data_IF_460034555107
#
_entry.id   IF_460034555107
#
_cell.length_a   1.000
_cell.length_b   1.000
_cell.length_c   1.000
_cell.angle_alpha   90.00
_cell.angle_beta   90.00
_cell.angle_gamma   90.00
#
_symmetry.space_group_name_H-M   'P 1'
#
loop_
_entity.id
_entity.type
_entity.pdbx_description
1 polymer ?
#
# COMPACT_ATOMS: atom_id res chain seq x y z
N UNK A 1 17.42 46.78 44.42
CA UNK A 1 16.43 47.62 44.15
C UNK A 1 15.22 46.48 43.23
N UNK A 2 14.00 46.88 44.12
CA UNK A 2 12.69 45.99 43.57
C UNK A 2 12.79 44.47 43.71
N UNK A 3 12.06 43.40 44.92
CA UNK A 3 11.17 42.71 45.06
C UNK A 3 10.19 42.33 43.96
N UNK A 4 10.11 41.14 43.42
CA UNK A 4 8.56 40.33 44.06
C UNK A 4 8.68 38.79 43.62
N UNK A 5 8.73 37.97 44.61
CA UNK A 5 7.84 36.64 44.70
C UNK A 5 7.06 37.25 44.48
N UNK A 6 5.95 35.49 43.77
CA UNK A 6 4.71 35.11 43.34
C UNK A 6 4.77 33.49 42.86
N UNK A 7 4.14 32.65 43.28
CA UNK A 7 2.58 32.92 44.47
C UNK A 7 2.63 31.57 44.49
N UNK A 8 2.19 30.99 45.62
CA UNK A 8 1.39 29.81 45.98
C UNK A 8 -0.11 29.54 45.01
N UNK A 9 -0.70 28.92 44.40
CA UNK A 9 -2.14 28.79 44.63
C UNK A 9 -2.30 27.41 44.68
N UNK A 10 -2.98 27.05 45.52
CA UNK A 10 -3.70 26.11 45.90
C UNK A 10 -5.40 25.92 44.93
N UNK A 11 -5.43 25.26 43.92
CA UNK A 11 -6.86 24.88 43.21
C UNK A 11 -7.06 23.76 43.49
N UNK A 12 -8.24 23.04 44.29
CA UNK A 12 -9.22 22.72 44.42
C UNK A 12 -9.41 21.00 43.65
N UNK A 13 -8.99 19.65 44.38
CA UNK A 13 -9.70 18.82 43.85
C UNK A 13 -11.57 18.85 43.48
N UNK A 14 -11.61 18.83 42.07
CA UNK A 14 -12.90 18.57 41.19
C UNK A 14 -12.80 16.81 40.76
N UNK A 15 -13.16 16.14 41.59
CA UNK A 15 -13.39 14.96 40.63
C UNK A 15 -14.18 14.82 39.63
N UNK A 16 -13.82 14.32 38.21
CA UNK A 16 -14.69 13.95 37.55
C UNK A 16 -13.74 13.47 36.04
N UNK A 17 -13.99 11.89 35.76
CA UNK A 17 -13.80 11.44 34.86
C UNK A 17 -12.46 11.08 33.79
N UNK A 18 -11.78 9.61 34.36
CA UNK A 18 -11.48 9.14 33.13
C UNK A 18 -11.78 9.20 31.46
N UNK A 19 -10.58 10.10 30.38
CA UNK A 19 -10.83 9.95 29.43
C UNK A 19 -9.22 9.85 28.85
N UNK A 20 -9.04 8.64 28.52
CA UNK A 20 -8.23 8.73 27.06
C UNK A 20 -7.60 9.59 26.30
N UNK A 21 -6.49 9.57 26.45
CA UNK A 21 -5.05 10.32 25.44
C UNK A 21 -5.03 9.35 24.25
N UNK A 22 -5.16 9.20 23.09
CA UNK A 22 -4.70 8.29 22.11
C UNK A 22 -4.88 9.72 20.79
N UNK A 23 -3.44 9.54 19.62
CA UNK A 23 -3.42 10.97 19.42
C UNK A 23 -4.16 10.71 17.89
N UNK A 24 -4.78 12.02 16.94
CA UNK A 24 -5.36 11.64 16.29
C UNK A 24 -4.78 12.35 14.77
N UNK A 25 -5.10 11.91 13.66
CA UNK A 25 -4.55 12.58 12.07
C UNK A 25 -5.86 12.55 11.45
N UNK A 26 -5.52 13.60 10.87
CA UNK A 26 -6.48 13.40 9.47
C UNK A 26 -6.02 12.91 7.95
N UNK A 27 -7.52 12.20 7.09
CA UNK A 27 -7.47 12.08 6.07
C UNK A 27 -7.47 12.89 5.08
N UNK A 28 -6.40 13.08 3.95
CA UNK A 28 -6.56 14.96 3.66
C UNK A 28 -7.14 14.21 1.95
N UNK A 29 -8.78 14.62 1.47
CA UNK A 29 -9.33 14.49 0.24
C UNK A 29 -9.16 15.40 -0.36
N UNK A 30 -7.85 15.83 -1.40
CA UNK A 30 -7.90 16.71 -2.28
C UNK A 30 -8.78 16.63 -3.13
N UNK A 31 -9.58 18.07 -2.76
CA UNK A 31 -10.87 18.35 -3.67
C UNK A 31 -11.16 19.99 -3.47
N UNK A 32 -11.11 21.04 -4.95
CA UNK A 32 -10.61 21.71 -4.37
C UNK A 32 -11.54 23.02 -4.26
N UNK A 33 -11.62 24.10 -3.91
CA UNK A 33 -11.92 25.14 -2.83
C UNK A 33 -13.42 25.74 -3.26
N UNK A 34 -14.80 25.71 -2.17
CA UNK A 34 -14.84 26.90 -2.27
C UNK A 34 -16.08 26.96 -0.85
N UNK A 35 -16.17 27.77 0.24
CA UNK A 35 -16.76 28.14 0.98
C UNK A 35 -17.07 27.02 2.67
N UNK A 36 -16.61 27.66 3.32
CA UNK A 36 -17.59 28.00 5.41
C UNK A 36 -18.34 27.43 5.20
N UNK A 37 -18.68 26.69 6.28
CA UNK A 37 -19.74 26.87 7.64
C UNK A 37 -20.52 25.11 7.34
N UNK A 38 -19.69 24.18 6.76
CA UNK A 38 -20.44 22.75 7.24
C UNK A 38 -19.55 22.07 7.60
N UNK A 39 -18.39 22.04 8.75
CA UNK A 39 -17.44 21.31 9.73
C UNK A 39 -18.13 19.68 8.96
N UNK A 40 -18.41 19.19 8.04
CA UNK A 40 -18.79 17.43 7.88
C UNK A 40 -17.97 16.53 8.96
N UNK A 41 -18.18 16.33 10.39
CA UNK A 41 -17.72 15.17 11.26
C UNK A 41 -17.28 14.24 9.99
N UNK A 42 -15.96 14.59 9.67
CA UNK A 42 -15.16 12.98 9.75
C UNK A 42 -15.39 12.12 10.77
N UNK A 43 -15.73 10.97 10.60
CA UNK A 43 -16.49 10.14 11.55
C UNK A 43 -14.80 9.58 11.74
N UNK A 44 -14.49 9.77 12.75
CA UNK A 44 -13.07 9.41 13.34
C UNK A 44 -13.12 7.92 13.71
N UNK A 45 -12.91 6.89 12.50
CA UNK A 45 -12.75 5.69 12.40
C UNK A 45 -11.70 5.49 13.35
N UNK A 46 -11.49 4.38 14.35
CA UNK A 46 -10.81 3.59 14.97
C UNK A 46 -10.38 2.57 14.40
N UNK A 47 -9.13 2.07 13.96
CA UNK A 47 -8.27 1.38 13.18
C UNK A 47 -7.15 1.20 13.89
N UNK A 48 -6.58 -0.33 13.89
CA UNK A 48 -5.40 -1.19 14.63
C UNK A 48 -4.92 -0.54 13.65
N UNK A 49 -4.59 -0.95 12.55
CA UNK A 49 -3.29 -0.78 11.60
C UNK A 49 -3.75 0.39 10.25
N UNK A 50 -3.10 0.94 10.04
CA UNK A 50 -3.51 2.12 9.10
C UNK A 50 -3.91 1.39 7.41
N UNK A 51 -4.19 2.16 6.22
CA UNK A 51 -4.30 1.48 4.64
C UNK A 51 -2.39 1.56 5.03
N UNK A 52 -1.78 2.65 5.17
CA UNK A 52 -0.73 2.90 4.94
C UNK A 52 0.65 1.27 5.40
N UNK A 53 0.12 0.84 6.48
CA UNK A 53 0.90 -0.10 7.13
C UNK A 53 1.09 0.10 8.52
N UNK A 54 0.92 1.56 9.00
CA UNK A 54 1.83 1.36 10.30
C UNK A 54 0.47 0.97 10.85
N UNK A 55 0.93 0.38 12.16
CA UNK A 55 0.17 -0.34 13.56
C UNK A 55 0.00 1.45 14.00
N UNK A 56 -1.45 1.00 14.60
CA UNK A 56 -1.80 2.47 15.44
C UNK A 56 -1.68 2.07 17.12
N UNK A 57 -0.77 0.96 17.64
CA UNK A 57 -1.02 0.58 18.84
C UNK A 57 0.07 1.76 19.80
N UNK A 58 -0.26 2.36 20.44
CA UNK A 58 0.68 2.95 21.52
C UNK A 58 0.57 2.00 22.70
N UNK A 59 1.71 1.48 22.59
CA UNK A 59 2.74 0.55 23.94
C UNK A 59 2.70 1.95 24.78
N UNK A 60 2.25 1.89 26.06
CA UNK A 60 2.33 2.31 27.21
C UNK A 60 3.98 2.40 27.56
N UNK A 61 4.65 4.07 27.96
CA UNK A 61 5.63 3.61 27.85
C UNK A 61 6.48 2.81 29.64
N UNK A 62 7.37 2.06 29.11
CA UNK A 62 8.53 1.14 30.10
C UNK A 62 8.91 2.77 30.47
N UNK A 63 9.70 2.68 31.84
CA UNK A 63 10.47 3.80 32.32
C UNK A 63 11.84 3.42 31.82
N UNK A 64 12.03 1.98 31.49
CA UNK A 64 13.56 1.73 31.24
C UNK A 64 13.72 1.63 29.93
N UNK A 65 12.91 2.05 28.19
CA UNK A 65 12.76 1.93 27.35
C UNK A 65 13.95 3.01 26.67
N UNK A 66 14.82 3.71 26.82
CA UNK A 66 15.71 4.66 26.41
C UNK A 66 16.41 4.09 26.90
N UNK A 67 17.03 3.30 27.67
CA UNK A 67 18.14 2.17 28.15
C UNK A 67 18.05 1.43 27.18
N UNK A 68 17.12 0.41 27.07
CA UNK A 68 16.96 -0.74 25.91
C UNK A 68 17.52 -0.19 24.45
N UNK A 69 16.80 1.06 24.75
CA UNK A 69 17.43 1.63 23.00
C UNK A 69 18.41 1.59 22.84
N UNK A 70 19.28 2.53 24.10
CA UNK A 70 20.85 2.68 24.01
C UNK A 70 21.73 1.67 23.97
N UNK A 71 21.05 -0.36 24.42
CA UNK A 71 22.05 -0.82 24.55
C UNK A 71 21.84 -1.56 23.27
N UNK A 72 21.02 -1.52 22.10
CA UNK A 72 20.77 -1.21 21.09
C UNK A 72 21.28 -0.56 19.81
N UNK A 73 22.46 0.17 20.42
CA UNK A 73 22.13 1.51 19.27
C UNK A 73 22.47 1.59 17.86
N UNK A 74 22.91 0.09 17.26
CA UNK A 74 23.61 -0.33 15.68
C UNK A 74 22.19 -0.07 15.67
N UNK A 75 20.88 -0.70 15.91
CA UNK A 75 19.49 -1.44 15.35
C UNK A 75 18.88 -0.18 15.61
N UNK A 76 19.00 0.96 16.51
CA UNK A 76 18.34 1.97 16.42
C UNK A 76 19.14 3.30 15.59
N UNK A 77 20.24 3.49 15.23
CA UNK A 77 20.33 4.02 14.15
C UNK A 77 19.96 3.03 13.09
N UNK A 78 20.51 1.98 12.65
CA UNK A 78 19.72 1.76 11.05
C UNK A 78 18.19 2.17 11.23
N UNK A 79 17.09 1.84 12.19
CA UNK A 79 16.18 1.82 11.92
C UNK A 79 15.71 3.76 11.99
N UNK A 80 16.73 4.57 12.51
CA UNK A 80 16.55 5.89 12.80
C UNK A 80 15.90 6.42 11.18
N UNK A 81 15.55 7.60 11.01
CA UNK A 81 15.06 7.81 9.46
C UNK A 81 16.59 8.52 9.05
N UNK A 82 16.55 8.60 7.75
CA UNK A 82 18.09 9.48 7.43
C UNK A 82 18.70 10.25 7.62
N UNK A 83 17.48 11.22 7.63
CA UNK A 83 18.30 12.81 8.52
C UNK A 83 18.75 12.67 10.07
N UNK A 84 18.51 11.95 10.42
CA UNK A 84 18.67 11.46 12.11
C UNK A 84 20.25 10.45 11.81
N UNK A 85 20.04 9.45 11.32
CA UNK A 85 21.23 8.98 11.04
C UNK A 85 22.36 10.11 10.70
N UNK A 86 22.19 10.56 9.44
CA UNK A 86 23.91 11.04 8.97
C UNK A 86 23.87 11.92 9.86
N UNK A 87 23.26 12.82 10.52
CA UNK A 87 23.11 13.91 11.45
C UNK A 87 23.94 13.89 12.54
N UNK A 88 23.69 12.17 13.47
CA UNK A 88 24.52 11.51 14.12
C UNK A 88 25.65 11.12 13.74
N UNK A 89 26.04 10.43 12.52
CA UNK A 89 27.45 9.97 12.02
C UNK A 89 28.32 11.62 11.95
N UNK A 90 27.14 12.44 11.31
CA UNK A 90 28.13 13.84 11.54
C UNK A 90 29.00 14.71 12.46
N UNK A 91 27.72 14.35 13.89
CA UNK A 91 28.68 15.04 15.39
C UNK A 91 29.06 13.80 15.57
N UNK A 92 29.64 12.99 15.77
CA UNK A 92 30.38 11.75 15.94
C UNK A 92 31.83 12.36 15.49
N UNK A 93 31.79 12.53 13.89
CA UNK A 93 32.64 12.75 13.34
C UNK A 93 33.47 14.47 14.21
N UNK A 94 32.55 15.38 13.85
CA UNK A 94 32.86 16.96 14.26
C UNK A 94 33.19 16.60 16.03
N UNK A 95 32.68 15.60 16.89
CA UNK A 95 33.27 15.63 18.36
C UNK A 95 34.43 14.70 18.44
N UNK A 96 35.22 13.95 17.83
CA UNK A 96 36.41 13.78 17.79
C UNK A 96 36.96 14.37 17.30
N UNK A 97 36.84 15.47 16.21
CA UNK A 97 37.78 16.46 15.87
C UNK A 97 38.20 17.27 17.33
N UNK A 98 37.23 17.97 17.76
CA UNK A 98 37.31 18.77 19.16
C UNK A 98 37.80 18.03 20.36
N UNK A 99 37.83 16.44 20.65
CA UNK A 99 38.14 16.15 21.33
C UNK A 99 39.67 15.69 21.18
N UNK A 100 40.51 15.60 20.22
CA UNK A 100 41.51 15.18 19.34
C UNK A 100 42.20 16.61 19.42
N UNK A 101 41.85 17.53 19.41
CA UNK A 101 42.20 19.27 19.27
C UNK A 101 42.38 19.54 20.58
N UNK A 102 41.76 19.28 21.69
CA UNK A 102 42.28 19.22 23.32
C UNK A 102 43.21 18.72 23.44
N UNK A 103 43.66 17.25 23.33
CA UNK A 103 44.24 16.56 23.18
C UNK A 103 45.95 16.78 22.72
N UNK A 104 45.81 17.42 21.85
CA UNK A 104 46.99 18.15 21.06
C UNK A 104 47.01 19.49 21.73
N UNK A 105 46.16 20.05 21.97
CA UNK A 105 46.46 21.30 22.71
C UNK A 105 46.99 21.12 24.35
N UNK A 106 46.46 19.71 24.80
CA UNK A 106 47.31 19.36 26.18
C UNK A 106 48.75 19.30 26.25
N UNK A 107 49.28 18.01 25.37
CA UNK A 107 50.31 18.17 24.76
C UNK A 107 51.14 19.48 24.67
N UNK A 108 50.62 20.63 24.00
CA UNK A 108 51.64 21.49 23.48
C UNK A 108 51.58 22.42 25.25
N UNK A 109 50.77 22.39 25.77
CA UNK A 109 50.73 23.11 27.14
C UNK A 109 52.00 22.44 27.82
N UNK A 110 51.40 21.02 27.99
CA UNK A 110 52.58 20.48 28.95
C UNK A 110 54.59 20.32 28.21
N UNK A 111 54.53 20.48 26.97
CA UNK A 111 55.90 20.58 26.49
C UNK A 111 56.46 22.10 26.86
N UNK A 112 55.34 22.89 26.76
CA UNK A 112 55.50 24.60 26.83
C UNK A 112 56.06 24.76 25.76
N UNK A 113 55.34 24.71 24.50
CA UNK A 113 55.76 24.95 23.43
C UNK A 113 55.21 26.69 23.15
N UNK A 114 54.42 26.97 23.50
CA UNK A 114 54.54 28.29 23.93
C UNK A 114 55.63 29.70 24.38
N UNK A 115 56.29 29.04 25.12
CA UNK A 115 57.24 29.80 25.56
C UNK A 115 58.83 30.18 24.22
N UNK A 116 58.95 30.95 24.09
CA UNK A 116 59.68 31.57 23.32
C UNK A 116 61.20 30.90 23.19
N UNK A 117 61.63 30.64 24.76
CA UNK A 117 62.60 29.84 24.92
C UNK A 117 63.03 28.58 24.08
N UNK A 118 61.57 27.67 24.18
CA UNK A 118 61.65 26.27 23.47
C UNK A 118 61.99 26.61 21.56
N UNK A 119 63.56 26.37 22.00
CA UNK A 119 64.15 26.03 20.61
C UNK A 119 63.40 25.12 19.73
N UNK A 120 63.17 23.75 19.76
CA UNK A 120 62.62 23.09 19.59
C UNK A 120 60.94 22.61 20.05
N UNK A 121 59.79 22.99 19.84
CA UNK A 121 58.31 22.75 20.03
C UNK A 121 58.12 21.43 19.53
N UNK A 122 56.89 21.00 20.01
CA UNK A 122 56.23 19.71 19.62
C UNK A 122 55.71 19.33 18.51
N UNK A 123 55.08 21.07 18.41
CA UNK A 123 54.36 20.78 17.03
C UNK A 123 54.57 22.10 16.91
N UNK A 124 54.94 22.31 15.72
CA UNK A 124 55.38 22.98 14.80
C UNK A 124 54.15 23.97 13.69
N UNK A 125 54.29 25.32 13.71
CA UNK A 125 53.50 26.16 13.28
C UNK A 125 51.57 26.01 13.65
N UNK A 126 51.66 25.70 14.87
CA UNK A 126 50.28 25.51 15.74
C UNK A 126 50.61 26.49 17.05
N UNK A 127 49.33 27.60 16.09
CA UNK A 127 48.94 28.69 17.32
C UNK A 127 47.35 28.87 17.54
N UNK A 128 46.73 28.86 19.13
CA UNK A 128 45.77 29.22 19.30
C UNK A 128 44.94 27.86 18.94
N UNK A 129 43.55 27.77 20.01
CA UNK A 129 42.80 26.48 19.57
C UNK A 129 42.27 26.24 18.42
N UNK A 130 41.91 27.59 17.33
CA UNK A 130 41.50 26.90 15.91
C UNK A 130 42.92 26.11 15.54
N UNK A 131 43.68 26.95 15.91
CA UNK A 131 45.39 25.87 14.87
C UNK A 131 45.41 24.56 15.15
N UNK A 132 45.23 24.05 16.21
CA UNK A 132 45.29 22.85 16.95
C UNK A 132 43.61 21.67 16.85
N UNK A 133 42.85 22.52 16.25
CA UNK A 133 41.56 22.21 15.85
C UNK A 133 41.44 21.98 14.06
N UNK A 134 42.29 22.79 13.59
CA UNK A 134 42.81 22.40 11.99
C UNK A 134 43.62 21.15 11.62
N UNK A 135 44.72 21.31 13.30
CA UNK A 135 45.61 20.02 13.02
C UNK A 135 45.12 18.87 13.47
N UNK A 136 44.58 18.56 14.10
CA UNK A 136 43.20 17.74 14.47
C UNK A 136 42.33 17.33 13.01
N UNK A 137 41.61 17.86 12.76
CA UNK A 137 41.03 18.27 11.03
C UNK A 137 42.29 17.18 9.84
N UNK A 138 43.51 18.14 9.86
CA UNK A 138 44.11 17.27 8.60
C UNK A 138 44.99 16.12 8.92
N UNK A 139 44.84 16.07 10.30
CA UNK A 139 45.53 14.27 10.77
C UNK A 139 44.76 13.56 10.80
N UNK A 140 43.32 13.51 11.14
CA UNK A 140 42.38 12.54 11.20
C UNK A 140 41.93 12.09 9.95
N UNK A 141 41.79 13.44 8.99
CA UNK A 141 40.97 13.32 7.76
C UNK A 141 42.56 12.86 6.68
N UNK A 142 43.64 12.43 6.92
CA UNK A 142 44.95 12.80 6.09
C UNK A 142 45.18 13.48 5.20
N UNK A 143 44.64 15.05 5.11
CA UNK A 143 44.67 16.01 4.48
C UNK A 143 46.30 16.15 4.25
N UNK A 144 46.67 16.37 5.50
CA UNK A 144 48.18 16.76 5.81
C UNK A 144 48.76 18.11 4.95
N UNK A 145 48.09 19.40 5.49
CA UNK A 145 49.15 20.25 4.26
C UNK A 145 50.24 20.66 3.97
N UNK A 146 51.05 20.17 5.59
CA UNK A 146 52.33 19.99 5.55
C UNK A 146 52.76 21.40 6.22
N UNK A 147 51.79 22.49 6.79
CA UNK A 147 52.10 23.92 7.43
C UNK A 147 52.49 23.25 9.00
N UNK A 148 51.54 22.85 9.16
CA UNK A 148 51.83 21.93 10.56
C UNK A 148 52.35 20.59 10.94
N UNK A 149 53.09 20.55 11.51
CA UNK A 149 53.88 18.76 11.29
C UNK A 149 54.49 18.60 13.51
N UNK A 150 54.38 17.42 13.30
CA UNK A 150 54.84 16.91 14.69
C UNK A 150 56.17 16.94 14.62
N UNK A 151 57.04 17.30 15.52
CA UNK A 151 58.42 16.57 15.67
C UNK A 151 59.00 15.64 16.57
N UNK A 152 60.13 14.51 16.31
CA UNK A 152 60.37 13.48 16.63
C UNK A 152 60.62 13.24 18.38
N UNK A 153 61.42 14.60 18.55
CA UNK A 153 61.26 14.79 19.95
C UNK A 153 60.48 14.14 21.32
N UNK A 154 59.26 14.11 20.88
CA UNK A 154 58.18 14.35 21.54
C UNK A 154 57.04 12.33 21.28
N UNK A 155 57.75 11.87 21.89
CA UNK A 155 57.09 10.21 21.80
C UNK A 155 55.54 10.20 22.16
N UNK A 156 54.84 11.19 23.01
CA UNK A 156 53.68 11.41 23.77
C UNK A 156 52.77 12.04 22.43
N UNK A 157 53.69 12.94 21.45
CA UNK A 157 52.56 13.31 20.12
C UNK A 157 52.59 11.94 19.08
N UNK A 158 53.61 11.31 19.31
CA UNK A 158 53.53 10.05 17.79
C UNK A 158 52.78 9.10 18.55
N UNK A 159 52.72 8.53 19.95
CA UNK A 159 51.54 8.32 20.12
C UNK A 159 50.17 8.51 20.06
N UNK A 160 49.73 9.73 20.59
CA UNK A 160 48.35 10.45 20.12
C UNK A 160 48.21 9.88 18.34
N UNK A 161 48.92 10.71 17.93
CA UNK A 161 49.07 10.31 16.77
C UNK A 161 48.21 9.17 16.13
N UNK A 162 49.16 8.32 16.29
CA UNK A 162 48.83 6.87 15.71
C UNK A 162 47.13 6.20 16.66
N UNK A 163 47.35 6.93 17.69
CA UNK A 163 45.90 6.68 18.23
C UNK A 163 44.78 7.44 17.68
N UNK A 164 44.79 8.64 17.03
CA UNK A 164 43.95 9.50 15.93
C UNK A 164 43.76 8.76 14.89
N UNK A 165 44.87 8.22 14.73
CA UNK A 165 44.61 7.72 12.96
C UNK A 165 43.69 6.18 12.83
N UNK A 166 44.36 5.64 13.75
CA UNK A 166 43.50 4.42 14.17
C UNK A 166 41.75 4.60 14.56
N UNK A 167 41.80 5.68 15.52
CA UNK A 167 40.34 6.40 15.63
C UNK A 167 39.46 6.51 14.29
N UNK A 168 40.16 7.37 14.05
CA UNK A 168 39.68 8.18 12.28
C UNK A 168 39.30 6.99 11.42
N UNK A 169 40.05 5.80 11.12
CA UNK A 169 39.92 4.65 10.71
C UNK A 169 38.68 3.97 10.78
N UNK A 170 38.34 3.36 12.01
CA UNK A 170 37.38 3.18 12.64
C UNK A 170 35.97 3.30 12.81
N UNK A 171 36.09 5.14 13.09
CA UNK A 171 34.90 5.77 12.64
C UNK A 171 34.29 5.90 10.96
N UNK A 172 35.52 5.89 10.28
CA UNK A 172 35.17 5.89 8.89
C UNK A 172 34.73 4.76 7.83
N UNK A 173 34.80 3.36 8.62
CA UNK A 173 34.80 2.00 8.75
C UNK A 173 33.02 1.72 9.35
N UNK A 174 32.70 2.34 10.42
CA UNK A 174 31.64 2.45 10.89
C UNK A 174 30.77 3.28 10.22
N UNK A 175 31.05 4.32 9.63
CA UNK A 175 30.00 5.08 8.62
C UNK A 175 29.53 4.29 7.42
N UNK A 176 30.46 3.91 6.60
CA UNK A 176 30.22 2.92 5.38
C UNK A 176 29.59 1.86 5.83
N UNK A 177 29.98 1.27 6.65
CA UNK A 177 29.34 -0.07 7.27
C UNK A 177 27.73 0.24 7.82
N UNK A 178 27.24 1.14 8.45
CA UNK A 178 26.04 1.67 9.13
C UNK A 178 25.37 2.26 7.13
N UNK A 179 26.09 2.80 6.68
CA UNK A 179 25.03 3.44 5.17
C UNK A 179 24.51 2.52 4.60
N UNK A 180 25.96 1.54 4.45
CA UNK A 180 25.52 0.36 3.61
C UNK A 180 24.52 -0.90 4.01
N UNK A 181 24.55 -0.63 5.23
CA UNK A 181 23.15 -1.93 5.88
C UNK A 181 21.72 -1.11 5.61
N UNK A 182 22.04 0.52 6.37
CA UNK A 182 20.50 1.08 6.18
C UNK A 182 20.25 0.87 4.46
N UNK A 183 21.22 1.23 3.48
CA UNK A 183 20.85 1.06 1.98
C UNK A 183 20.17 -0.06 1.50
N UNK A 184 20.76 -1.15 1.73
CA UNK A 184 20.47 -2.63 2.12
C UNK A 184 19.07 -2.66 2.44
N UNK A 185 18.48 -2.25 3.60
CA UNK A 185 17.70 -2.67 4.71
C UNK A 185 16.21 -2.50 3.82
N UNK A 186 15.22 -3.01 3.78
CA UNK A 186 13.73 -3.14 3.55
C UNK A 186 13.02 -1.98 3.45
N UNK A 187 13.60 -0.50 2.84
CA UNK A 187 12.74 0.54 2.44
C UNK A 187 10.95 0.56 2.94
N UNK A 188 11.24 1.57 4.19
CA UNK A 188 9.49 0.94 4.79
C UNK A 188 8.55 1.68 3.52
N UNK A 189 8.13 0.76 2.67
CA UNK A 189 6.86 1.07 1.76
C UNK A 189 5.69 1.38 2.14
N UNK A 190 4.70 2.05 1.61
CA UNK A 190 3.93 2.18 1.71
C UNK A 190 3.00 1.13 1.26
N UNK A 191 2.22 0.46 2.13
CA UNK A 191 1.35 -0.96 1.85
C UNK A 191 0.01 -0.17 1.07
N UNK A 192 -0.60 0.75 0.88
CA UNK A 192 -0.77 1.54 -0.04
C UNK A 192 -0.43 1.05 -1.52
N UNK A 193 0.79 0.56 -1.84
CA UNK A 193 0.43 0.19 -3.50
C UNK A 193 0.47 -1.37 -3.69
N UNK A 194 0.95 -1.78 -2.55
CA UNK A 194 0.26 -3.77 -2.86
C UNK A 194 -0.97 -4.10 -2.54
N UNK A 195 -1.66 -3.49 -2.14
CA UNK A 195 -3.17 -3.69 -1.31
C UNK A 195 -4.00 -2.85 -2.15
N UNK A 196 -5.28 -3.48 -2.82
CA UNK A 196 -6.28 -2.88 -3.29
C UNK A 196 -6.93 -1.77 -1.90
N UNK A 197 -7.68 -0.70 -2.26
CA UNK A 197 -8.34 0.25 -1.20
C UNK A 197 -9.63 -0.04 -0.90
N UNK A 198 -10.23 -0.85 -1.31
CA UNK A 198 -11.29 -1.76 -1.33
C UNK A 198 -11.23 -3.11 -1.25
N UNK A 199 -11.83 -3.94 -0.40
CA UNK A 199 -12.70 -5.23 -0.56
C UNK A 199 -13.82 -5.28 -1.11
N UNK A 200 -14.12 -6.28 -1.79
CA UNK A 200 -15.45 -6.42 -2.30
C UNK A 200 -16.08 -8.12 -1.77
N UNK A 201 -17.44 -7.75 -1.53
CA UNK A 201 -17.59 -9.41 -1.77
C UNK A 201 -18.97 -9.73 -2.73
N UNK A 202 -18.35 -10.78 -3.26
CA UNK A 202 -19.75 -11.24 -4.60
C UNK A 202 -19.69 -12.81 -4.15
N UNK A 203 -20.60 -13.16 -5.17
CA UNK A 203 -20.98 -14.74 -5.31
C UNK A 203 -20.13 -15.05 -6.38
N UNK A 204 -19.47 -16.41 -6.13
CA UNK A 204 -18.55 -17.03 -7.07
C UNK A 204 -18.74 -18.72 -7.11
N UNK A 205 -19.28 -19.22 -8.02
CA UNK A 205 -19.72 -20.67 -7.73
C UNK A 205 -20.81 -20.67 -6.71
N UNK A 206 -21.35 -20.25 -6.70
CA UNK A 206 -22.76 -20.76 -5.67
C UNK A 206 -21.92 -19.91 -4.26
N UNK A 207 -21.11 -19.79 -4.02
CA UNK A 207 -20.85 -19.45 -2.99
C UNK A 207 -20.83 -17.71 -2.67
N UNK A 208 -20.69 -17.39 -1.14
CA UNK A 208 -20.61 -16.18 -0.90
C UNK A 208 -19.04 -16.00 -0.73
N UNK A 209 -17.94 -15.05 -1.45
CA UNK A 209 -16.43 -14.94 -1.39
C UNK A 209 -16.56 -13.15 -0.79
N UNK A 210 -15.42 -13.02 0.13
CA UNK A 210 -14.47 -11.93 0.44
C UNK A 210 -13.14 -11.90 -0.38
N UNK A 211 -12.94 -10.97 -1.16
CA UNK A 211 -11.89 -10.90 -2.31
C UNK A 211 -11.58 -9.55 -2.12
N UNK A 212 -9.85 -9.53 -2.03
CA UNK A 212 -8.91 -8.68 -2.47
C UNK A 212 -7.77 -8.68 -3.23
N UNK A 213 -7.50 -8.07 -3.86
CA UNK A 213 -6.38 -7.99 -4.58
C UNK A 213 -5.14 -7.83 -4.28
N UNK A 214 -3.85 -8.43 -4.37
CA UNK A 214 -2.64 -7.71 -4.71
C UNK A 214 -1.62 -7.85 -5.36
N UNK A 215 -0.57 -6.70 -5.41
CA UNK A 215 0.16 -6.64 -6.25
C UNK A 215 1.41 -6.77 -5.71
N UNK A 216 2.84 -7.27 -6.48
CA UNK A 216 4.37 -6.84 -6.45
C UNK A 216 4.47 -5.11 -6.98
N UNK A 217 4.89 -4.47 -6.51
CA UNK A 217 4.91 -3.19 -6.93
C UNK A 217 6.43 -3.20 -7.39
N UNK A 218 7.17 -3.58 -6.38
CA UNK A 218 8.73 -3.29 -6.12
C UNK A 218 9.34 -4.67 -6.44
N UNK A 219 9.09 -6.08 -6.89
CA UNK A 219 9.90 -6.80 -7.06
C UNK A 219 10.16 -7.63 -5.75
N UNK A 220 9.38 -7.36 -4.52
CA UNK A 220 9.88 -7.70 -3.29
C UNK A 220 9.01 -8.85 -2.48
N UNK A 221 8.07 -9.51 -3.23
CA UNK A 221 7.13 -10.54 -2.91
C UNK A 221 7.61 -11.90 -4.39
N UNK A 222 8.87 -11.63 -4.36
CA UNK A 222 9.18 -12.83 -5.85
C UNK A 222 9.11 -13.98 -5.51
N UNK A 223 9.38 -14.52 -4.25
CA UNK A 223 9.62 -15.18 -3.72
C UNK A 223 8.66 -15.47 -2.38
N UNK A 224 8.50 -17.11 -2.03
CA UNK A 224 7.73 -17.25 -0.76
C UNK A 224 6.90 -16.85 -0.53
N UNK A 225 5.88 -16.14 -1.28
CA UNK A 225 4.56 -15.46 -0.62
C UNK A 225 3.64 -16.14 -0.21
N UNK A 226 3.71 -15.57 1.33
CA UNK A 226 1.97 -15.75 2.10
C UNK A 226 1.72 -14.64 2.15
N UNK A 227 -0.15 -14.62 2.15
CA UNK A 227 -0.82 -13.99 2.94
C UNK A 227 -1.93 -14.51 3.56
N UNK A 228 -2.08 -14.07 4.63
CA UNK A 228 -2.13 -14.24 6.11
C UNK A 228 -3.85 -13.16 6.45
N UNK A 229 -4.96 -13.12 6.33
CA UNK A 229 -5.86 -12.58 6.85
C UNK A 229 -6.52 -13.08 8.31
N UNK A 230 -6.76 -11.63 9.44
CA UNK A 230 -7.42 -12.10 9.95
C UNK A 230 -8.33 -10.78 10.70
N UNK A 231 -9.60 -11.48 11.37
CA UNK A 231 -10.32 -10.84 11.74
C UNK A 231 -10.39 -9.83 13.83
N UNK A 232 -10.56 -8.44 13.42
CA UNK A 232 -10.34 -8.04 14.55
C UNK A 232 -11.89 -7.88 14.79
N UNK A 233 -12.20 -8.08 15.96
CA UNK A 233 -13.54 -7.11 16.34
C UNK A 233 -13.57 -7.63 18.26
N UNK A 234 -14.40 -6.19 18.58
CA UNK A 234 -14.14 -5.93 20.02
C UNK A 234 -15.34 -7.60 20.48
N UNK A 235 -15.04 -8.07 21.56
CA UNK A 235 -15.49 -9.36 22.11
C UNK A 235 -16.76 -8.52 23.14
N UNK A 236 -18.38 -9.27 22.76
CA UNK A 236 -19.22 -8.25 23.26
C UNK A 236 -19.96 -8.90 24.55
N UNK A 237 -19.32 -10.19 25.42
CA UNK A 237 -19.25 -10.46 26.39
C UNK A 237 -18.25 -10.02 27.78
N UNK A 238 -16.99 -9.66 27.73
CA UNK A 238 -16.02 -9.25 28.56
C UNK A 238 -16.56 -7.33 28.72
N UNK A 239 -16.49 -7.35 30.51
CA UNK A 239 -16.11 -6.03 31.16
C UNK A 239 -14.80 -5.23 30.11
N UNK A 240 -13.41 -5.66 30.22
CA UNK A 240 -12.96 -5.55 29.43
C UNK A 240 -13.18 -5.21 27.96
N UNK A 241 -12.18 -4.27 27.51
CA UNK A 241 -12.75 -3.30 25.97
C UNK A 241 -11.37 -4.59 25.47
N UNK A 242 -11.68 -5.87 25.15
CA UNK A 242 -10.59 -6.90 25.11
C UNK A 242 -11.33 -7.28 23.70
N UNK A 243 -10.13 -7.55 23.02
CA UNK A 243 -10.01 -7.37 20.82
C UNK A 243 -9.88 -8.93 20.81
N UNK A 244 -11.14 -9.51 19.95
CA UNK A 244 -10.86 -10.99 19.91
C UNK A 244 -9.81 -10.69 18.24
N UNK A 245 -8.94 -11.53 18.22
CA UNK A 245 -8.29 -11.78 17.05
C UNK A 245 -8.23 -13.38 16.45
N UNK A 246 -9.21 -13.07 14.91
CA UNK A 246 -9.42 -14.60 14.52
C UNK A 246 -8.92 -14.60 13.11
N UNK A 247 -8.47 -15.84 12.96
CA UNK A 247 -7.85 -16.08 11.31
C UNK A 247 -8.51 -16.23 10.52
N UNK A 248 -8.67 -15.80 9.07
CA UNK A 248 -9.54 -16.00 8.29
C UNK A 248 -8.41 -17.17 7.00
N UNK A 249 -9.42 -18.18 6.56
CA UNK A 249 -8.53 -19.17 6.25
C UNK A 249 -8.76 -18.86 4.09
N UNK A 250 -7.64 -18.22 3.56
CA UNK A 250 -7.51 -18.13 2.05
C UNK A 250 -7.48 -19.19 1.42
N UNK A 251 -8.20 -19.09 -0.01
CA UNK A 251 -7.74 -20.15 -0.78
C UNK A 251 -6.24 -19.98 -1.03
N UNK A 252 -5.45 -21.14 -1.40
CA UNK A 252 -4.45 -21.13 -2.09
C UNK A 252 -4.20 -20.15 -3.56
N UNK A 253 -3.61 -19.32 -3.47
CA UNK A 253 -3.34 -18.41 -4.62
C UNK A 253 -1.95 -18.65 -5.26
N UNK A 254 -1.85 -18.70 -6.25
CA UNK A 254 -0.65 -19.08 -7.19
C UNK A 254 0.44 -18.14 -7.19
N UNK A 255 1.29 -17.86 -8.16
CA UNK A 255 2.21 -17.19 -7.95
C UNK A 255 1.94 -15.75 -8.24
N UNK A 256 2.81 -14.76 -7.42
CA UNK A 256 2.35 -13.16 -7.82
C UNK A 256 3.24 -12.83 -8.58
N UNK A 257 3.26 -12.96 -10.18
CA UNK A 257 3.65 -12.35 -10.97
C UNK A 257 3.47 -11.39 -11.36
N UNK A 258 1.69 -11.20 -11.52
CA UNK A 258 0.86 -10.12 -11.90
C UNK A 258 -0.30 -9.81 -11.07
N UNK A 259 -1.02 -8.67 -10.86
CA UNK A 259 -1.82 -8.60 -9.62
C UNK A 259 -3.21 -9.71 -9.27
N UNK A 260 -2.56 -10.41 -8.39
CA UNK A 260 -3.53 -11.40 -8.21
C UNK A 260 -4.44 -11.25 -7.06
N UNK A 261 -6.26 -11.94 -7.63
CA UNK A 261 -7.37 -11.93 -6.72
C UNK A 261 -7.29 -13.07 -5.32
N UNK A 262 -7.13 -12.58 -4.07
CA UNK A 262 -7.06 -13.14 -2.77
C UNK A 262 -8.36 -13.44 -2.25
N UNK A 263 -8.85 -15.01 -2.62
CA UNK A 263 -10.31 -15.11 -2.38
C UNK A 263 -10.34 -15.80 -1.23
N UNK A 264 -11.69 -15.39 -0.11
CA UNK A 264 -12.09 -15.89 1.25
C UNK A 264 -13.21 -16.29 0.66
N UNK A 265 -13.69 -17.72 0.45
CA UNK A 265 -14.43 -18.49 1.29
C UNK A 265 -15.48 -18.44 2.14
N UNK A 266 -16.42 -17.81 1.72
CA UNK A 266 -17.45 -17.63 3.44
C UNK A 266 -18.15 -19.10 3.55
N UNK A 267 -17.44 -19.84 3.93
CA UNK A 267 -17.76 -21.21 4.60
C UNK A 267 -18.49 -20.88 5.92
N UNK A 268 -19.13 -22.42 6.83
CA UNK A 268 -19.72 -22.58 7.68
C UNK A 268 -18.60 -22.11 9.01
N UNK A 269 -17.30 -22.42 8.77
CA UNK A 269 -15.98 -22.09 9.62
C UNK A 269 -15.92 -20.88 9.82
N UNK A 270 -16.32 -19.89 8.55
CA UNK A 270 -15.77 -18.22 8.13
C UNK A 270 -16.64 -17.59 9.36
N UNK A 271 -15.53 -16.67 10.46
CA UNK A 271 -16.26 -15.64 11.01
C UNK A 271 -17.20 -14.86 10.14
N UNK A 272 -17.25 -14.34 9.07
CA UNK A 272 -18.78 -14.13 8.41
C UNK A 272 -19.87 -14.92 7.83
N UNK A 273 -20.09 -15.84 8.39
CA UNK A 273 -21.23 -16.94 7.96
C UNK A 273 -22.44 -16.51 8.02
N UNK A 274 -22.36 -15.17 9.14
CA UNK A 274 -23.51 -15.06 9.50
C UNK A 274 -23.55 -13.66 9.30
N UNK A 275 -22.95 -12.72 7.72
CA UNK A 275 -23.04 -11.38 7.78
C UNK A 275 -23.65 -11.13 6.69
N UNK A 276 -24.79 -10.90 6.87
CA UNK A 276 -25.39 -10.16 5.63
C UNK A 276 -25.04 -8.57 4.73
N UNK A 277 -25.60 -7.97 4.16
CA UNK A 277 -25.49 -6.30 3.21
C UNK A 277 -25.73 -5.69 4.23
N UNK A 278 -27.09 -5.97 5.21
CA UNK A 278 -27.34 -4.57 5.96
C UNK A 278 -26.69 -5.21 7.03
N UNK A 279 -25.84 -6.06 7.55
CA UNK A 279 -24.79 -5.83 8.47
C UNK A 279 -23.42 -5.35 8.36
N UNK A 280 -23.17 -5.42 7.31
CA UNK A 280 -21.83 -4.66 7.05
C UNK A 280 -22.06 -3.70 7.63
N UNK A 281 -23.00 -2.37 7.20
CA UNK A 281 -23.45 -1.53 7.61
C UNK A 281 -22.98 -1.32 8.70
N UNK A 282 -23.56 -1.91 9.86
CA UNK A 282 -24.15 -2.14 11.02
C UNK A 282 -23.14 -2.37 12.24
N UNK A 283 -22.42 -3.72 11.54
CA UNK A 283 -21.13 -3.96 12.23
C UNK A 283 -20.24 -3.37 12.25
N UNK A 284 -18.93 -3.11 13.30
CA UNK A 284 -17.73 -2.54 13.23
C UNK A 284 -16.59 -3.64 13.69
N UNK A 285 -16.01 -3.82 12.31
CA UNK A 285 -14.82 -4.59 12.38
C UNK A 285 -13.97 -4.32 11.72
N UNK A 286 -12.78 -4.52 12.07
CA UNK A 286 -11.88 -4.42 10.94
C UNK A 286 -11.24 -5.67 10.63
N UNK A 287 -10.50 -6.34 9.03
CA UNK A 287 -9.89 -7.28 8.55
C UNK A 287 -8.94 -6.96 8.10
N UNK A 288 -7.55 -7.14 8.89
CA UNK A 288 -5.93 -6.88 8.67
C UNK A 288 -5.24 -7.97 7.83
N UNK A 289 -5.06 -7.44 6.96
CA UNK A 289 -4.06 -8.70 5.62
C UNK A 289 -2.77 -8.27 5.98
N UNK A 290 -1.86 -9.36 6.13
CA UNK A 290 -0.60 -9.44 6.12
C UNK A 290 -0.18 -10.36 5.04
N UNK A 291 0.65 -10.27 3.87
CA UNK A 291 1.86 -10.66 3.13
C UNK A 291 3.34 -10.61 3.56
N UNK A 292 3.35 -11.49 3.49
CA UNK A 292 4.81 -11.77 3.50
C UNK A 292 5.66 -12.72 2.53
N UNK A 293 7.32 -12.26 2.36
CA UNK A 293 7.49 -12.47 1.05
C UNK A 293 8.86 -12.56 1.11
N UNK A 294 9.97 -13.09 -0.05
CA UNK A 294 11.31 -12.57 -0.42
C UNK A 294 11.56 -11.94 -1.34
N UNK A 295 12.31 -11.02 -1.38
CA UNK A 295 12.67 -9.98 -2.42
C UNK A 295 13.89 -10.83 -2.81
N UNK A 296 13.69 -11.37 -4.45
CA UNK A 296 14.54 -11.69 -5.25
C UNK A 296 15.56 -11.66 -5.81
N UNK A 297 16.21 -10.41 -5.28
CA UNK A 297 17.48 -9.39 -5.83
C UNK A 297 18.03 -9.68 -4.33
N UNK A 298 17.32 -9.28 -3.07
CA UNK A 298 17.88 -9.13 -1.86
C UNK A 298 18.59 -10.28 -0.97
N UNK A 299 17.42 -11.23 -0.96
CA UNK A 299 16.71 -12.33 -0.26
C UNK A 299 16.52 -12.22 1.20
N UNK A 300 16.04 -10.99 1.30
CA UNK A 300 15.73 -10.12 2.45
C UNK A 300 14.45 -10.40 2.90
N UNK A 301 13.88 -10.84 3.30
CA UNK A 301 11.99 -11.05 4.16
C UNK A 301 11.44 -9.48 4.15
N UNK A 302 10.81 -9.36 3.53
CA UNK A 302 9.34 -8.29 3.31
C UNK A 302 8.76 -8.39 3.75
N UNK A 303 7.93 -7.84 5.08
CA UNK A 303 6.50 -7.90 5.30
C UNK A 303 5.67 -6.61 5.62
N UNK A 304 4.71 -6.85 4.81
CA UNK A 304 3.83 -5.51 4.39
C UNK A 304 2.36 -5.87 5.15
N UNK A 305 1.55 -4.68 5.50
CA UNK A 305 0.08 -5.27 6.26
C UNK A 305 -0.40 -3.67 5.98
N UNK A 306 -1.75 -4.49 5.67
CA UNK A 306 -2.75 -3.38 5.57
C UNK A 306 -3.96 -3.67 6.47
N UNK A 307 -5.39 -2.74 5.65
CA UNK A 307 -6.53 -3.27 6.68
C UNK A 307 -7.46 -3.21 6.07
N UNK A 308 -8.54 -3.74 6.25
CA UNK A 308 -10.06 -3.60 5.79
C UNK A 308 -11.03 -3.09 6.40
N UNK A 309 -11.48 -1.46 6.70
CA UNK A 309 -12.34 -1.25 7.96
C UNK A 309 -14.43 -1.81 7.17
N UNK A 310 -14.96 -2.41 7.58
CA UNK A 310 -16.46 -2.39 7.38
C UNK A 310 -17.01 -1.87 6.13
N UNK A 311 -16.37 -0.45 6.86
CA UNK A 311 -16.86 0.63 5.44
C UNK A 311 -16.57 0.90 3.74
N UNK A 312 -14.90 -0.11 3.82
CA UNK A 312 -14.04 -0.27 3.08
C UNK A 312 -14.47 -1.60 2.19
N UNK A 313 -15.34 -2.42 2.47
CA UNK A 313 -15.38 -3.72 1.66
C UNK A 313 -16.82 -2.93 1.71
N UNK A 314 -17.25 -3.28 -0.17
CA UNK A 314 -18.60 -3.03 -1.35
C UNK A 314 -18.42 -4.50 -1.52
N UNK A 315 -20.40 -4.36 -0.68
CA UNK A 315 -20.61 -5.44 -1.54
C UNK A 315 -21.36 -5.82 -2.90
N UNK A 316 -21.56 -6.46 -3.35
CA UNK A 316 -21.78 -6.75 -4.94
C UNK A 316 -21.57 -6.17 -5.47
N UNK A 317 -19.52 -6.74 -5.31
CA UNK A 317 -18.59 -5.79 -6.37
C UNK A 317 -18.14 -6.88 -6.77
N UNK A 318 -17.59 -6.45 -8.20
CA UNK A 318 -16.53 -7.27 -8.67
C UNK A 318 -15.01 -6.46 -9.17
N UNK A 319 -13.88 -7.00 -9.17
CA UNK A 319 -12.72 -5.87 -9.81
C UNK A 319 -13.04 -5.99 -11.27
N UNK A 320 -12.41 -5.48 -11.76
CA UNK A 320 -12.65 -4.92 -13.31
C UNK A 320 -11.22 -6.33 -14.02
N UNK A 321 -10.96 -6.34 -14.59
CA UNK A 321 -9.79 -7.47 -15.38
C UNK A 321 -9.20 -5.93 -15.22
N UNK A 322 -7.41 -6.46 -15.18
CA UNK A 322 -6.28 -5.19 -15.21
C UNK A 322 -5.14 -5.92 -15.52
N UNK A 323 -5.23 -7.00 -16.61
CA UNK A 323 -4.21 -7.73 -17.42
C UNK A 323 -4.65 -7.91 -18.81
N UNK A 324 -4.25 -7.30 -19.97
CA UNK A 324 -4.73 -7.11 -21.22
C UNK A 324 -3.16 -8.05 -21.90
N UNK A 325 -4.03 -8.59 -23.40
CA UNK A 325 -2.45 -9.26 -24.32
C UNK A 325 -2.72 -8.12 -24.89
N UNK A 326 -1.77 -7.42 -25.23
CA UNK A 326 -1.07 -6.53 -26.65
C UNK A 326 -0.47 -7.04 -27.47
N UNK A 327 -1.85 -7.72 -28.18
CA UNK A 327 -0.97 -8.46 -29.72
C UNK A 327 0.33 -7.61 -31.00
N UNK A 328 -0.08 -6.05 -30.59
CA UNK A 328 1.33 -5.33 -31.32
C UNK A 328 2.32 -5.38 -30.77
N UNK A 329 2.69 -5.53 -28.96
CA UNK A 329 4.04 -5.66 -28.49
C UNK A 329 4.27 -7.47 -27.79
N UNK A 330 3.38 -8.21 -28.25
CA UNK A 330 3.60 -9.36 -28.20
C UNK A 330 3.61 -9.76 -26.93
N UNK A 331 2.98 -9.40 -26.19
CA UNK A 331 2.91 -9.55 -24.41
C UNK A 331 1.85 -8.67 -23.58
N UNK A 332 1.83 -9.36 -22.22
CA UNK A 332 1.07 -8.95 -21.45
C UNK A 332 0.55 -7.93 -20.67
N UNK A 333 0.17 -6.89 -20.73
CA UNK A 333 0.36 -5.41 -20.12
C UNK A 333 -0.49 -5.49 -18.80
N UNK A 334 -0.23 -4.79 -18.02
CA UNK A 334 -0.94 -4.59 -16.44
C UNK A 334 -1.02 -3.29 -16.22
N UNK A 335 -2.36 -2.90 -16.72
CA UNK A 335 -2.85 -1.76 -16.90
C UNK A 335 -3.35 -1.58 -14.95
N UNK A 336 -2.55 -0.72 -14.33
CA UNK A 336 -2.28 -0.25 -13.02
C UNK A 336 -3.99 1.17 -12.70
N UNK A 337 -4.81 1.77 -13.60
CA UNK A 337 -5.81 2.50 -13.46
C UNK A 337 -6.57 1.55 -12.83
N UNK A 338 -6.88 0.10 -13.71
CA UNK A 338 -7.60 -0.71 -13.00
C UNK A 338 -7.55 -1.97 -12.02
N UNK A 339 -6.49 -1.45 -11.58
CA UNK A 339 -6.15 -2.29 -9.92
C UNK A 339 -7.24 -2.09 -8.66
N UNK A 340 -7.44 -0.97 -8.82
CA UNK A 340 -8.95 -0.57 -7.90
C UNK A 340 -9.87 -0.57 -8.24
N UNK A 341 -10.13 -0.74 -9.21
CA UNK A 341 -11.91 -0.33 -10.23
C UNK A 341 -12.41 -1.50 -9.76
N UNK A 342 -13.64 -1.62 -9.78
CA UNK A 342 -14.80 -2.43 -9.23
C UNK A 342 -16.17 -1.79 -10.21
N UNK A 343 -16.73 -3.15 -10.38
CA UNK A 343 -17.88 -3.35 -11.33
C UNK A 343 -19.09 -3.38 -10.45
N UNK A 344 -19.95 -3.28 -10.56
CA UNK A 344 -21.24 -3.88 -10.01
C UNK A 344 -21.81 -4.88 -10.42
N UNK A 345 -22.13 -6.28 -9.52
CA UNK A 345 -22.91 -7.32 -10.05
C UNK A 345 -23.90 -7.52 -9.36
N UNK A 346 -24.77 -8.30 -10.01
CA UNK A 346 -26.38 -8.83 -8.92
C UNK A 346 -25.78 -10.00 -8.37
N UNK A 347 -25.79 -10.01 -6.76
CA UNK A 347 -25.51 -10.61 -5.75
C UNK A 347 -26.29 -10.65 -4.69
N UNK A 348 -26.44 -11.76 -4.32
CA UNK A 348 -27.92 -12.07 -3.08
C UNK A 348 -27.32 -10.82 -1.86
N UNK A 349 -28.38 -10.46 -1.43
CA UNK A 349 -28.29 -9.46 0.00
C UNK A 349 -28.08 -10.25 0.89
N UNK A 350 -28.32 -11.60 0.92
CA UNK A 350 -28.63 -12.42 2.25
C UNK A 350 -27.25 -12.91 2.74
N UNK A 351 -27.12 -13.13 4.19
CA UNK A 351 -25.66 -13.53 4.76
C UNK A 351 -25.61 -15.25 4.19
N UNK A 352 -24.61 -15.66 3.75
CA UNK A 352 -23.85 -17.07 3.33
C UNK A 352 -24.32 -17.91 4.16
N UNK A 353 -25.08 -17.85 4.99
CA UNK A 353 -26.33 -18.72 5.86
C UNK A 353 -27.42 -19.05 5.30
N UNK A 354 -28.14 -17.56 5.29
CA UNK A 354 -29.48 -18.04 4.61
C UNK A 354 -29.26 -18.44 2.87
N UNK A 355 -28.31 -18.10 2.30
CA UNK A 355 -28.12 -18.44 0.88
C UNK A 355 -27.90 -19.79 0.75
N UNK A 356 -27.12 -20.63 1.55
CA UNK A 356 -27.23 -22.08 1.66
C UNK A 356 -28.63 -22.60 2.30
N UNK A 357 -29.38 -22.22 3.16
CA UNK A 357 -30.55 -22.37 3.25
C UNK A 357 -31.34 -22.90 2.24
N UNK A 358 -31.72 -21.62 1.60
CA UNK A 358 -32.48 -21.46 0.51
C UNK A 358 -31.99 -22.30 -1.22
N UNK A 359 -30.48 -22.38 -0.79
CA UNK A 359 -30.01 -23.61 -2.20
C UNK A 359 -30.52 -24.99 -1.46
N UNK A 360 -30.57 -25.18 -0.36
CA UNK A 360 -30.85 -26.75 0.19
C UNK A 360 -32.72 -26.84 -0.05
N UNK A 361 -33.48 -26.03 0.64
CA UNK A 361 -34.73 -25.85 -0.13
C UNK A 361 -35.23 -25.65 -1.63
N UNK A 362 -34.10 -25.16 -2.03
CA UNK A 362 -34.52 -25.24 -4.06
C UNK A 362 -34.34 -26.99 -4.35
N UNK A 363 -33.25 -27.69 -4.07
CA UNK A 363 -32.51 -28.71 -4.33
C UNK A 363 -33.40 -30.18 -3.53
N UNK A 364 -33.88 -29.67 -2.25
CA UNK A 364 -35.12 -30.45 -1.73
C UNK A 364 -36.52 -30.59 -2.48
N UNK A 365 -36.64 -29.06 -3.17
CA UNK A 365 -38.31 -29.12 -4.27
C UNK A 365 -38.23 -29.42 -5.44
N UNK A 366 -36.93 -29.97 -6.02
CA UNK A 366 -36.22 -30.50 -7.52
C UNK A 366 -36.64 -32.04 -7.49
N UNK A 367 -36.41 -32.46 -6.07
CA UNK A 367 -36.32 -34.07 -5.84
C UNK A 367 -37.46 -34.85 -5.66
N UNK A 368 -38.98 -33.99 -5.74
CA UNK A 368 -39.79 -34.23 -5.58
C UNK A 368 -40.89 -34.09 -6.89
N UNK A 369 -40.64 -35.40 -7.74
CA UNK A 369 -41.69 -34.81 -9.08
C UNK A 369 -43.12 -35.02 -8.31
N UNK A 370 -43.49 -33.63 -7.86
CA UNK A 370 -45.20 -34.04 -7.60
C UNK A 370 -45.91 -34.71 -8.79
N UNK A 371 -46.45 -35.86 -8.12
CA UNK A 371 -47.46 -36.84 -8.42
C UNK A 371 -49.23 -35.70 -8.38
N UNK A 372 -48.97 -34.85 -9.81
CA UNK A 372 -49.74 -33.91 -9.99
C UNK A 372 -51.53 -34.85 -10.30
N UNK A 373 -52.59 -35.10 -9.47
CA UNK A 373 -53.62 -35.96 -9.62
C UNK A 373 -54.66 -34.99 -9.34
N UNK A 374 -55.38 -34.47 -10.34
CA UNK A 374 -56.62 -34.01 -10.20
C UNK A 374 -57.13 -32.71 -8.96
N UNK A 375 -58.53 -31.97 -8.80
CA UNK A 375 -58.95 -30.67 -9.93
C UNK A 375 -59.72 -29.47 -9.14
N UNK A 376 -59.76 -28.79 -10.26
CA UNK A 376 -60.67 -27.35 -9.64
C UNK A 376 -61.03 -27.27 -11.43
N UNK A 377 -61.59 -27.16 -11.98
CA UNK A 377 -62.06 -26.64 -13.24
C UNK A 377 -62.97 -25.14 -12.48
N UNK A 378 -62.63 -23.63 -12.71
CA UNK A 378 -63.95 -23.21 -13.13
C UNK A 378 -63.08 -21.86 -13.74
N UNK A 379 -63.91 -21.84 -15.07
CA UNK A 379 -64.26 -20.25 -15.73
C UNK A 379 -63.35 -20.75 -16.89
N UNK A 380 -64.29 -20.90 -18.38
CA UNK A 380 -63.97 -20.35 -19.79
C UNK A 380 -63.31 -19.78 -19.99
N UNK A 381 -62.47 -19.59 -21.15
CA UNK A 381 -62.08 -18.86 -22.35
C UNK A 381 -63.39 -18.25 -23.75
N UNK A 382 -63.23 -17.49 -24.37
CA UNK A 382 -63.54 -17.74 -25.48
C UNK A 382 -62.35 -17.33 -26.40
N UNK A 383 -62.40 -18.28 -27.24
CA UNK A 383 -61.45 -18.24 -28.11
C UNK A 383 -61.43 -17.37 -29.30
N UNK A 384 -60.32 -17.11 -30.22
CA UNK A 384 -59.85 -16.50 -31.30
C UNK A 384 -59.10 -17.03 -31.81
N UNK A 385 -59.27 -17.83 -32.99
CA UNK A 385 -58.04 -18.38 -33.94
C UNK A 385 -57.20 -17.95 -34.65
N UNK A 386 -55.81 -17.73 -35.24
CA UNK A 386 -55.70 -18.11 -35.90
C UNK A 386 -54.13 -19.04 -36.37
N UNK A 387 -53.46 -19.82 -37.77
CA UNK A 387 -52.72 -21.08 -37.08
C UNK A 387 -51.33 -20.38 -37.68
N UNK A 388 -50.25 -21.46 -37.75
CA UNK A 388 -49.14 -21.06 -38.06
C UNK A 388 -48.92 -21.85 -39.40
N UNK A 389 -47.92 -20.65 -40.02
CA UNK A 389 -47.61 -21.21 -41.31
C UNK A 389 -46.12 -21.24 -41.30
N UNK A 390 -45.18 -22.35 -41.95
CA UNK A 390 -44.25 -22.59 -41.87
C UNK A 390 -43.81 -21.78 -43.00
N UNK A 391 -42.71 -21.26 -43.18
CA UNK A 391 -41.13 -21.24 -44.73
C UNK A 391 -40.22 -21.38 -43.91
N UNK A 392 -39.49 -22.39 -44.69
CA UNK A 392 -37.98 -23.08 -44.96
C UNK A 392 -37.52 -22.05 -45.79
N UNK A 393 -36.21 -21.90 -46.66
CA UNK A 393 -35.07 -22.42 -45.89
C UNK A 393 -34.12 -21.49 -46.45
N UNK A 394 -32.69 -21.61 -46.35
CA UNK A 394 -31.24 -20.72 -46.74
C UNK A 394 -30.83 -19.41 -46.96
N UNK A 395 -30.07 -19.17 -46.02
CA UNK A 395 -28.47 -18.45 -46.42
C UNK A 395 -27.91 -18.37 -45.39
N UNK A 396 -27.53 -19.17 -44.38
CA UNK A 396 -26.74 -18.82 -43.70
C UNK A 396 -26.21 -20.61 -43.02
N UNK A 397 -25.48 -20.65 -44.11
CA UNK A 397 -24.89 -22.52 -43.84
C UNK A 397 -23.44 -22.53 -45.33
N UNK A 398 -23.28 -21.16 -45.40
CA UNK A 398 -22.20 -20.92 -46.37
C UNK A 398 -20.90 -20.50 -46.42
N UNK A 399 -20.63 -20.58 -44.39
CA UNK A 399 -19.35 -19.65 -44.33
C UNK A 399 -18.17 -20.52 -43.28
N UNK A 400 -18.90 -21.60 -43.03
CA UNK A 400 -18.08 -22.56 -41.66
C UNK A 400 -17.28 -23.71 -42.16
N UNK A 401 -17.68 -23.90 -43.33
CA UNK A 401 -16.84 -25.29 -43.90
C UNK A 401 -16.36 -25.35 -45.24
N UNK A 402 -14.83 -24.39 -45.25
CA UNK A 402 -13.98 -24.18 -46.12
C UNK A 402 -12.59 -23.92 -45.17
N UNK A 403 -11.80 -24.56 -45.00
CA UNK A 403 -10.44 -24.62 -44.54
C UNK A 403 -9.87 -25.55 -42.94
N UNK A 404 -10.17 -26.74 -43.42
CA UNK A 404 -8.92 -27.62 -42.64
C UNK A 404 -8.81 -28.96 -43.67
N UNK A 405 -8.00 -28.53 -44.43
CA UNK A 405 -7.01 -30.23 -44.07
C UNK A 405 -6.38 -30.28 -46.10
N UNK A 406 -4.80 -30.90 -45.49
CA UNK A 406 -4.35 -30.89 -46.46
C UNK A 406 -2.78 -30.15 -46.45
N UNK A 407 -1.72 -29.99 -46.62
CA UNK A 407 -0.83 -31.56 -45.57
C UNK A 407 1.01 -30.88 -46.61
N UNK A 408 1.45 -30.97 -45.33
CA UNK A 408 3.11 -31.50 -45.69
C UNK A 408 4.14 -31.08 -46.68
N UNK A 409 5.05 -30.17 -46.80
CA UNK A 409 6.56 -30.75 -47.07
C UNK A 409 7.20 -29.35 -47.50
N UNK A 410 8.49 -29.08 -46.94
CA UNK A 410 9.77 -28.91 -47.34
C UNK A 410 10.28 -27.40 -47.79
N UNK A 411 11.41 -27.26 -47.06
CA UNK A 411 12.56 -26.38 -47.04
C UNK A 411 12.78 -24.91 -47.90
N UNK A 412 13.20 -23.96 -46.64
CA UNK A 412 14.86 -23.29 -47.64
C UNK A 412 14.63 -21.81 -47.26
N UNK A 413 15.03 -20.68 -46.87
CA UNK A 413 16.08 -19.92 -47.23
C UNK A 413 15.26 -18.27 -47.83
N UNK A 414 15.54 -17.61 -46.74
CA UNK A 414 15.71 -16.10 -47.57
C UNK A 414 15.77 -14.87 -46.27
N UNK A 415 16.67 -14.58 -45.93
CA UNK A 415 16.69 -12.95 -44.98
C UNK A 415 16.47 -11.58 -46.16
N UNK A 416 15.94 -10.44 -45.64
CA UNK A 416 16.49 -9.10 -45.80
C UNK A 416 15.43 -7.97 -46.12
N UNK A 417 15.92 -7.13 -45.50
CA UNK A 417 15.25 -5.69 -45.39
C UNK A 417 15.27 -4.97 -46.20
N UNK A 418 13.74 -3.58 -46.09
CA UNK A 418 14.00 -2.39 -46.74
C UNK A 418 13.20 -1.90 -47.32
N UNK A 419 12.53 -1.35 -47.42
CA UNK A 419 11.94 0.32 -46.32
C UNK A 419 10.85 0.78 -47.70
N UNK A 420 9.69 1.20 -47.29
CA UNK A 420 9.10 2.56 -48.15
C UNK A 420 8.06 3.11 -47.12
N UNK A 421 8.63 4.86 -46.89
CA UNK A 421 8.21 5.37 -46.32
C UNK A 421 6.72 5.90 -46.23
N UNK A 422 5.74 5.64 -45.38
CA UNK A 422 4.30 6.41 -45.42
C UNK A 422 3.96 7.71 -45.68
N UNK A 423 2.77 7.78 -46.66
CA UNK A 423 2.53 9.32 -46.96
C UNK A 423 1.57 9.23 -46.12
N UNK A 424 1.35 10.81 -45.43
CA UNK A 424 -0.08 10.51 -44.58
C UNK A 424 -1.09 10.78 -45.50
N UNK A 425 -2.17 10.36 -45.06
CA UNK A 425 -3.72 10.42 -44.70
C UNK A 425 -4.25 11.01 -43.63
N UNK A 426 -5.37 11.97 -43.96
CA UNK A 426 -5.63 12.55 -43.02
C UNK A 426 -6.54 12.53 -42.11
N UNK A 427 -6.78 12.17 -40.83
CA UNK A 427 -7.60 11.73 -40.04
C UNK A 427 -8.80 13.01 -39.97
N UNK A 428 -9.24 14.14 -40.50
CA UNK A 428 -10.11 14.95 -40.07
C UNK A 428 -11.22 14.72 -41.34
N UNK A 429 -11.33 14.30 -42.49
CA UNK A 429 -12.71 12.89 -42.56
C UNK A 429 -13.59 12.56 -42.09
N UNK A 430 -12.45 11.85 -41.22
CA UNK A 430 -13.64 10.97 -40.26
C UNK A 430 -14.41 11.25 -39.16
N UNK A 431 -13.77 12.49 -38.45
CA UNK A 431 -14.30 13.13 -37.13
C UNK A 431 -15.63 14.01 -38.14
N UNK A 432 -15.38 14.69 -38.58
CA UNK A 432 -17.04 15.11 -39.42
C UNK A 432 -17.99 14.19 -40.11
N UNK A 433 -17.85 13.11 -40.20
CA UNK A 433 -18.86 12.17 -40.83
C UNK A 433 -19.04 11.41 -39.24
N UNK A 434 -18.60 11.60 -38.36
CA UNK A 434 -19.30 11.28 -37.10
C UNK A 434 -19.78 11.88 -36.26
N UNK A 435 -19.70 13.30 -36.22
CA UNK A 435 -20.21 14.73 -35.33
C UNK A 435 -21.37 14.27 -36.37
N UNK A 436 -21.70 14.36 -38.04
CA UNK A 436 -23.08 14.47 -38.38
C UNK A 436 -23.74 13.47 -37.82
N UNK A 437 -23.26 12.06 -37.87
CA UNK A 437 -24.07 10.87 -37.60
C UNK A 437 -24.78 11.07 -35.87
N UNK A 438 -24.09 11.43 -34.98
CA UNK A 438 -24.28 11.55 -33.58
C UNK A 438 -25.42 12.78 -33.56
N UNK A 439 -25.15 14.09 -34.51
CA UNK A 439 -26.26 15.44 -34.50
C UNK A 439 -27.95 14.65 -35.00
N UNK A 440 -27.28 13.63 -36.18
CA UNK A 440 -28.69 13.22 -36.88
C UNK A 440 -29.61 12.20 -35.67
N UNK A 441 -28.95 11.36 -34.81
CA UNK A 441 -29.37 10.49 -33.88
C UNK A 441 -29.69 11.20 -32.73
N UNK A 442 -29.12 12.30 -32.54
CA UNK A 442 -29.78 13.34 -31.13
C UNK A 442 -31.02 13.78 -32.05
N UNK A 443 -31.31 14.40 -33.16
CA UNK A 443 -32.81 14.92 -32.95
C UNK A 443 -33.85 13.77 -33.37
N UNK A 444 -33.25 12.60 -33.98
CA UNK A 444 -34.53 11.78 -33.58
C UNK A 444 -34.80 11.45 -32.55
N UNK A 445 -34.15 11.12 -31.12
CA UNK A 445 -34.54 11.08 -30.43
C UNK A 445 -35.48 12.03 -29.31
N UNK A 446 -34.99 13.07 -30.16
CA UNK A 446 -35.66 14.22 -29.56
C UNK A 446 -36.88 14.17 -29.91
N UNK A 447 -37.32 14.18 -31.06
CA UNK A 447 -38.59 14.19 -31.98
C UNK A 447 -39.96 12.56 -31.57
N UNK A 448 -38.93 11.52 -30.85
CA UNK A 448 -39.79 10.77 -30.68
C UNK A 448 -39.89 10.43 -29.34
N UNK A 449 -39.44 11.30 -28.42
CA UNK A 449 -39.67 11.92 -26.77
C UNK A 449 -40.66 12.88 -27.11
N UNK A 450 -40.87 13.63 -27.87
CA UNK A 450 -42.00 14.78 -28.02
C UNK A 450 -43.17 14.41 -28.31
N UNK A 451 -43.94 13.46 -29.13
CA UNK A 451 -44.33 12.31 -29.90
C UNK A 451 -45.17 11.88 -28.51
N UNK A 452 -44.28 11.32 -27.92
CA UNK A 452 -44.32 10.34 -26.61
C UNK A 452 -45.59 11.60 -25.49
N UNK A 453 -44.91 12.62 -25.74
CA UNK A 453 -45.66 13.64 -24.40
C UNK A 453 -46.81 14.09 -24.54
N UNK A 454 -46.88 14.37 -26.49
CA UNK A 454 -48.49 14.83 -26.34
C UNK A 454 -49.53 13.86 -26.43
N UNK A 455 -49.23 12.39 -26.38
CA UNK A 455 -50.54 11.14 -26.51
C UNK A 455 -50.64 11.50 -25.24
N UNK A 456 -49.97 11.40 -23.81
CA UNK A 456 -50.58 11.27 -22.62
C UNK A 456 -51.41 12.30 -22.04
N UNK A 457 -51.61 13.59 -22.71
CA UNK A 457 -52.67 14.72 -22.45
C UNK A 457 -53.61 14.73 -22.48
N UNK A 458 -54.13 14.38 -24.09
CA UNK A 458 -55.64 14.12 -24.57
C UNK A 458 -56.50 12.90 -23.67
N UNK A 459 -56.34 12.29 -22.91
CA UNK A 459 -56.82 11.17 -22.06
C UNK A 459 -57.16 11.95 -20.76
N UNK A 460 -57.35 12.80 -20.25
CA UNK A 460 -57.35 12.99 -18.79
C UNK A 460 -58.10 14.93 -19.03
N UNK A 461 -59.40 15.13 -19.95
CA UNK A 461 -60.44 15.69 -19.38
C UNK A 461 -61.52 15.01 -19.78
#
# INVERSE_FOLDING_TARGET
MSHKSFEEISIENSEFGSQNTFPYYLSRKKGRRRSSLLRKKCRLVRRVVRKSGKSSIFQKNDSFRLYRYCLDLVNTIINSQWKWTMLFLSVIFILTWFIFACLWMLISIENKDFDETNMEPCLGGVQGFAGYLLFSIETQSSIGYGNRYINHYCPEAIFLMCVQIGTGICICGSLICIVYAKMIGPNRLHSTNCFTKHAVINQRDGNLCLIFRIRDSGGRYGCLTKVSAYLVQKKRESLADDVALKSIKLEAFGILIWPVEVVHVIDETSPFWDLSAKDLIVKRFEIIVEMEGTCATTSLPSKTITSYLSREIMWGHRYQPCVFYDKNKKSFIVNRNFFNKTEEVLTPLCSAKRLQEVYMDLSSSENNPFTSTENTNLFSSPSTTLSPVTVYDDDIKKAYETSYSSSSDDEDDGFTCEGLCMKELSTDNLYKSLDNFVVENAKTKKTIIDEHHCKYNETAF
#
